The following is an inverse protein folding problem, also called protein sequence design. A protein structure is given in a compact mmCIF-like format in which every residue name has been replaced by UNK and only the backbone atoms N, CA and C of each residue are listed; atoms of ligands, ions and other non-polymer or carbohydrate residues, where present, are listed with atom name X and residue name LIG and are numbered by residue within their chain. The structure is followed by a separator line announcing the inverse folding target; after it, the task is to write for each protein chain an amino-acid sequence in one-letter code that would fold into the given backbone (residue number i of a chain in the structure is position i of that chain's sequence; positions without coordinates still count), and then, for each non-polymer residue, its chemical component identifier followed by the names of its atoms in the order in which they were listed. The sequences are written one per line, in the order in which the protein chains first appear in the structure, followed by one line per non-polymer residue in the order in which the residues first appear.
data_IF_843295726895
#
_entry.id   IF_843295726895
#
_cell.length_a   1.000
_cell.length_b   1.000
_cell.length_c   1.000
_cell.angle_alpha   90.00
_cell.angle_beta   90.00
_cell.angle_gamma   90.00
#
_symmetry.space_group_name_H-M   'P 1'
#
loop_
_entity.id
_entity.type
_entity.pdbx_description
1 polymer ?
#
# COMPACT_ATOMS: atom_id res chain seq x y z
N UNK A 1 -18.47 9.84 -5.75
CA UNK A 1 -17.92 8.82 -6.87
C UNK A 1 -18.18 7.70 -7.39
N UNK A 2 -18.18 7.63 -8.61
CA UNK A 2 -18.98 6.43 -9.18
C UNK A 2 -18.07 5.08 -9.91
N UNK A 3 -17.65 4.02 -9.06
CA UNK A 3 -16.74 3.23 -8.81
C UNK A 3 -16.88 1.95 -10.13
N UNK A 4 -16.30 1.72 -10.51
CA UNK A 4 -15.45 0.24 -11.21
C UNK A 4 -14.30 -0.37 -10.53
N UNK A 5 -14.69 -1.82 -10.80
CA UNK A 5 -13.50 -2.41 -9.80
C UNK A 5 -13.27 -3.44 -10.69
N UNK A 6 -11.82 -3.49 -10.56
CA UNK A 6 -10.65 -4.55 -11.63
C UNK A 6 -10.24 -5.85 -10.83
N UNK A 7 -10.84 -6.62 -10.86
CA UNK A 7 -10.22 -7.95 -10.09
C UNK A 7 -11.02 -8.61 -9.39
N UNK A 8 -11.39 -9.65 -9.48
CA UNK A 8 -12.08 -10.68 -8.26
C UNK A 8 -11.23 -11.36 -7.47
N UNK A 9 -10.02 -11.26 -6.65
CA UNK A 9 -9.00 -11.55 -5.66
C UNK A 9 -9.90 -11.48 -4.47
N UNK A 10 -8.68 -12.05 -3.62
CA UNK A 10 -8.82 -11.45 -1.97
C UNK A 10 -8.95 -10.19 -1.98
N UNK A 11 -7.98 -9.10 -2.38
CA UNK A 11 -8.18 -7.62 -1.95
C UNK A 11 -9.64 -7.23 -2.24
N UNK A 12 -9.92 -7.81 -3.42
CA UNK A 12 -11.21 -6.88 -3.96
C UNK A 12 -12.71 -7.69 -2.83
N UNK A 13 -12.81 -9.16 -2.76
CA UNK A 13 -13.45 -9.43 -1.71
C UNK A 13 -13.38 -8.75 -0.20
N UNK A 14 -11.93 -8.39 0.36
CA UNK A 14 -11.47 -7.64 1.51
C UNK A 14 -12.58 -6.25 1.29
N UNK A 15 -12.09 -5.67 0.23
CA UNK A 15 -13.17 -3.96 -0.30
C UNK A 15 -14.33 -3.98 0.29
N UNK A 16 -15.06 -5.57 -0.78
CA UNK A 16 -16.36 -5.73 -0.47
C UNK A 16 -16.91 -6.24 0.64
N UNK A 17 -16.47 -6.14 2.03
CA UNK A 17 -16.99 -6.51 3.28
C UNK A 17 -17.33 -5.41 3.83
N UNK A 18 -16.65 -3.99 3.27
CA UNK A 18 -16.63 -2.34 3.84
C UNK A 18 -17.62 -1.35 3.69
N UNK A 19 -16.84 -1.64 1.78
CA UNK A 19 -17.54 -0.49 0.96
C UNK A 19 -18.71 0.51 0.86
N UNK A 20 -20.02 -0.85 1.13
CA UNK A 20 -21.16 0.09 1.33
C UNK A 20 -21.11 0.78 2.60
N UNK A 21 -20.28 0.51 3.32
CA UNK A 21 -20.47 1.96 5.11
C UNK A 21 -19.60 3.24 4.48
N UNK A 22 -19.47 3.31 2.91
CA UNK A 22 -18.67 4.57 2.21
C UNK A 22 -19.71 5.03 1.02
N UNK A 23 -19.47 5.80 0.89
CA UNK A 23 -20.79 6.85 0.24
C UNK A 23 -20.29 7.50 -1.06
N UNK A 24 -20.03 5.41 -1.60
CA UNK A 24 -19.43 5.21 -2.77
C UNK A 24 -20.66 4.55 -4.02
N UNK A 25 -20.92 4.72 -4.97
CA UNK A 25 -21.52 4.54 -5.98
C UNK A 25 -21.30 2.74 -6.48
N UNK A 26 -21.32 1.46 -6.79
CA UNK A 26 -20.50 0.31 -7.30
C UNK A 26 -21.22 0.44 -8.61
N UNK A 27 -20.87 0.97 -9.97
CA UNK A 27 -21.07 0.61 -10.90
C UNK A 27 -21.10 -0.24 -11.95
N UNK A 28 -19.11 -0.73 -12.02
CA UNK A 28 -19.06 -2.20 -12.95
C UNK A 28 -18.11 -2.60 -11.87
N UNK A 29 -18.03 -3.94 -12.07
CA UNK A 29 -17.17 -5.26 -11.91
C UNK A 29 -16.65 -6.05 -13.01
N UNK A 30 -14.74 -5.91 -13.18
CA UNK A 30 -14.18 -6.06 -14.61
C UNK A 30 -12.87 -7.52 -13.92
N UNK A 31 -13.02 -8.85 -14.52
CA UNK A 31 -11.81 -9.65 -14.19
C UNK A 31 -11.90 -10.60 -16.24
N UNK A 32 -11.10 -11.68 -15.89
CA UNK A 32 -11.20 -12.26 -16.70
C UNK A 32 -12.12 -13.14 -17.07
N UNK A 33 -12.48 -13.10 -18.63
CA UNK A 33 -13.45 -14.45 -18.94
C UNK A 33 -13.90 -15.19 -18.07
N UNK A 34 -12.35 -16.23 -17.76
CA UNK A 34 -12.43 -17.58 -16.58
C UNK A 34 -13.23 -16.83 -15.54
N UNK A 35 -13.38 -16.24 -14.55
CA UNK A 35 -13.56 -15.41 -13.90
C UNK A 35 -15.83 -14.83 -13.85
N UNK A 36 -15.75 -15.30 -15.14
CA UNK A 36 -17.10 -14.68 -15.26
C UNK A 36 -18.50 -14.76 -14.13
N UNK A 37 -18.57 -16.06 -14.45
CA UNK A 37 -19.33 -16.96 -12.96
C UNK A 37 -19.33 -16.01 -11.54
N UNK A 38 -18.18 -15.72 -11.20
CA UNK A 38 -17.78 -14.93 -10.25
C UNK A 38 -18.16 -13.75 -10.20
N UNK A 39 -17.70 -13.36 -11.07
CA UNK A 39 -18.02 -11.70 -11.49
C UNK A 39 -20.10 -11.15 -11.52
N UNK A 40 -20.16 -12.64 -12.02
CA UNK A 40 -21.96 -12.66 -11.65
C UNK A 40 -22.70 -12.73 -9.89
N UNK A 41 -22.09 -13.51 -9.42
CA UNK A 41 -22.03 -13.99 -8.06
C UNK A 41 -21.94 -12.69 -7.10
N UNK A 42 -20.88 -11.46 -7.31
CA UNK A 42 -20.16 -10.34 -6.58
C UNK A 42 -21.28 -9.30 -7.28
N UNK A 43 -21.79 -9.44 -8.71
CA UNK A 43 -22.55 -8.31 -9.03
C UNK A 43 -24.27 -8.55 -8.31
N UNK A 44 -24.67 -9.62 -7.72
CA UNK A 44 -25.42 -10.02 -7.30
C UNK A 44 -25.72 -9.84 -5.78
N UNK A 45 -24.57 -10.10 -5.44
CA UNK A 45 -24.18 -9.63 -4.08
C UNK A 45 -24.51 -8.45 -3.66
N UNK A 46 -23.26 -7.59 -4.09
CA UNK A 46 -23.14 -6.04 -4.11
C UNK A 46 -23.81 -4.86 -4.73
N UNK A 47 -24.62 -5.69 -5.63
CA UNK A 47 -25.51 -4.43 -7.19
C UNK A 47 -24.71 -3.86 -7.83
N UNK A 48 -23.71 -4.58 -8.27
CA UNK A 48 -23.05 -3.54 -9.18
C UNK A 48 -23.72 -3.91 -10.82
N UNK A 49 -24.02 -2.23 -11.10
CA UNK A 49 -25.13 -2.65 -12.47
C UNK A 49 -24.14 -3.55 -14.04
N UNK A 50 -23.31 -3.49 -13.96
CA UNK A 50 -22.26 -4.00 -15.23
C UNK A 50 -21.54 -4.96 -14.59
N UNK A 51 -21.72 -5.99 -15.62
CA UNK A 51 -20.33 -6.89 -15.70
C UNK A 51 -19.76 -6.61 -16.48
N UNK A 52 -18.12 -6.89 -16.66
CA UNK A 52 -17.02 -6.71 -18.02
C UNK A 52 -16.36 -7.93 -17.58
N UNK A 53 -16.00 -8.41 -18.83
CA UNK A 53 -15.08 -10.15 -18.81
C UNK A 53 -13.74 -9.43 -19.90
N UNK A 54 -13.65 -7.77 -20.06
CA UNK A 54 -13.03 -6.81 -20.98
C UNK A 54 -12.59 -5.57 -20.38
N UNK A 55 -11.76 -5.48 -19.77
CA UNK A 55 -11.12 -4.08 -19.26
C UNK A 55 -11.24 -3.20 -19.74
N UNK A 56 -11.15 -3.10 -21.19
CA UNK A 56 -11.09 -2.08 -22.10
C UNK A 56 -12.77 -1.50 -22.58
N UNK A 57 -13.33 -2.47 -22.47
CA UNK A 57 -15.31 -2.71 -22.51
C UNK A 57 -15.30 -1.48 -21.27
N UNK A 58 -15.05 -2.17 -20.46
CA UNK A 58 -15.50 -1.04 -19.34
C UNK A 58 -15.26 -0.09 -18.61
N UNK A 59 -13.56 0.54 -19.47
CA UNK A 59 -13.45 2.11 -19.44
C UNK A 59 -13.82 2.49 -20.38
N UNK A 60 -15.00 2.25 -21.11
CA UNK A 60 -15.65 2.96 -22.64
C UNK A 60 -17.21 3.00 -21.46
N UNK A 61 -17.40 2.87 -20.52
CA UNK A 61 -18.33 3.20 -19.66
C UNK A 61 -18.18 4.78 -19.03
N UNK A 62 -19.37 5.53 -19.36
CA UNK A 62 -19.56 6.66 -19.00
C UNK A 62 -19.59 7.21 -17.71
N UNK A 63 -20.77 5.91 -17.22
CA UNK A 63 -21.24 6.07 -15.39
C UNK A 63 -19.89 5.69 -14.90
N UNK A 64 -18.93 5.48 -15.00
CA UNK A 64 -17.38 5.10 -14.24
C UNK A 64 -16.31 6.24 -14.45
N UNK A 65 -16.25 7.03 -13.22
CA UNK A 65 -15.88 8.18 -12.90
C UNK A 65 -14.38 7.28 -12.56
N UNK A 66 -14.39 6.86 -11.63
CA UNK A 66 -13.41 5.84 -11.00
C UNK A 66 -12.80 4.58 -10.93
N UNK A 67 -11.74 3.76 -11.09
CA UNK A 67 -11.45 2.60 -11.51
C UNK A 67 -10.97 2.32 -9.93
N UNK A 68 -10.72 1.38 -9.41
CA UNK A 68 -10.38 0.51 -8.15
C UNK A 68 -9.07 -0.38 -8.96
N UNK A 69 -8.26 -0.44 -9.11
CA UNK A 69 -7.53 -1.50 -9.57
C UNK A 69 -6.82 -2.69 -8.13
N UNK A 70 -7.61 -3.92 -8.38
CA UNK A 70 -7.20 -4.94 -7.20
C UNK A 70 -6.39 -6.11 -7.86
N UNK A 71 -6.06 -5.91 -8.93
CA UNK A 71 -4.92 -6.43 -9.49
C UNK A 71 -3.27 -7.09 -9.19
N UNK A 72 -2.91 -8.69 -9.79
CA UNK A 72 -1.61 -8.53 -9.87
C UNK A 72 -0.50 -7.62 -9.67
N UNK A 73 0.63 -6.88 -8.63
CA UNK A 73 1.69 -5.80 -9.05
C UNK A 73 2.12 -5.59 -10.19
N UNK A 74 2.64 -6.29 -10.93
CA UNK A 74 3.34 -5.92 -12.00
C UNK A 74 2.69 -5.57 -13.48
N UNK A 75 0.76 -5.57 -13.52
CA UNK A 75 -0.16 -5.30 -13.74
C UNK A 75 -0.77 -3.80 -13.62
N UNK A 76 -0.41 -3.37 -12.38
CA UNK A 76 -0.31 -2.10 -12.12
C UNK A 76 -0.39 -0.80 -12.84
N UNK A 77 0.83 -0.99 -13.45
CA UNK A 77 1.17 0.29 -14.34
C UNK A 77 0.51 0.20 -15.50
N UNK A 78 -0.10 -0.80 -16.47
CA UNK A 78 -0.28 -0.99 -17.51
C UNK A 78 -1.75 -0.98 -17.44
N UNK A 79 -2.50 -1.52 -15.95
CA UNK A 79 -3.79 -1.29 -16.07
C UNK A 79 -4.27 0.60 -15.73
N UNK A 80 -3.68 1.13 -14.59
CA UNK A 80 -3.82 1.81 -14.71
C UNK A 80 -3.32 3.41 -15.64
N UNK A 81 -2.37 2.85 -16.64
CA UNK A 81 -2.13 4.01 -17.74
C UNK A 81 -3.41 3.94 -18.80
N UNK A 82 -4.07 2.45 -18.71
CA UNK A 82 -5.17 2.61 -19.29
C UNK A 82 -6.24 3.28 -19.07
N UNK A 83 -6.61 3.29 -17.45
CA UNK A 83 -7.93 3.83 -16.84
C UNK A 83 -7.61 5.57 -16.85
N UNK A 84 -6.05 6.28 -16.48
CA UNK A 84 -6.09 7.49 -17.05
C UNK A 84 -5.91 8.44 -18.28
N UNK A 85 -5.31 7.23 -19.10
CA UNK A 85 -6.04 7.19 -21.29
C UNK A 85 -7.28 7.74 -21.34
N UNK A 86 -8.11 6.58 -20.73
CA UNK A 86 -9.50 6.96 -20.85
C UNK A 86 -10.20 8.06 -19.75
N UNK A 87 -9.32 8.74 -19.58
CA UNK A 87 -9.76 10.02 -18.38
C UNK A 87 -11.02 9.28 -17.13
N UNK A 88 -10.37 8.20 -16.17
CA UNK A 88 -10.80 7.84 -15.56
C UNK A 88 -9.71 8.42 -14.05
N UNK A 89 -10.34 8.77 -13.04
CA UNK A 89 -9.58 8.56 -11.72
C UNK A 89 -9.56 6.77 -11.47
N UNK A 90 -8.53 7.32 -10.62
CA UNK A 90 -7.72 5.90 -10.00
C UNK A 90 -7.75 5.55 -8.77
N UNK A 91 -8.40 4.44 -7.92
CA UNK A 91 -7.41 4.37 -6.74
C UNK A 91 -6.94 2.76 -6.87
N UNK A 92 -5.43 2.62 -6.55
CA UNK A 92 -4.63 1.55 -7.06
C UNK A 92 -4.12 0.82 -5.99
N UNK A 93 -4.02 -0.15 -5.50
CA UNK A 93 -3.93 -0.91 -4.77
C UNK A 93 -2.34 -1.13 -4.49
N UNK A 94 -1.79 -1.13 -3.89
CA UNK A 94 -0.37 -1.24 -3.21
C UNK A 94 0.36 -2.27 -3.66
N UNK A 95 1.51 -2.95 -3.61
CA UNK A 95 2.74 -1.54 -4.22
C UNK A 95 2.15 -0.95 -5.25
N UNK A 96 2.58 0.66 -5.32
CA UNK A 96 1.82 1.66 -6.10
C UNK A 96 2.32 1.23 -8.09
N UNK A 97 3.61 0.67 -8.00
CA UNK A 97 4.09 0.53 -9.50
C UNK A 97 5.32 -1.11 -9.00
N UNK A 98 5.85 -1.42 -9.93
CA UNK A 98 6.88 -2.45 -9.88
C UNK A 98 8.35 -1.77 -9.63
N UNK A 99 8.26 0.10 -9.58
CA UNK A 99 9.31 0.69 -9.95
C UNK A 99 8.98 2.30 -9.66
N UNK A 100 9.99 3.00 -9.77
CA UNK A 100 9.48 4.90 -9.27
C UNK A 100 9.36 5.22 -10.72
N UNK A 101 9.76 4.60 -12.07
CA UNK A 101 9.32 5.17 -13.01
C UNK A 101 8.34 4.80 -13.73
N UNK A 102 7.87 4.08 -13.59
CA UNK A 102 6.56 3.49 -13.77
C UNK A 102 5.18 4.34 -12.62
N UNK A 103 5.84 4.65 -11.68
CA UNK A 103 5.08 5.53 -10.92
C UNK A 103 5.14 6.97 -11.27
N UNK A 104 6.53 7.57 -11.54
CA UNK A 104 6.47 9.17 -12.12
C UNK A 104 5.20 9.12 -13.31
N UNK A 105 5.92 8.75 -14.11
CA UNK A 105 4.82 8.30 -15.39
C UNK A 105 3.32 8.20 -14.79
N UNK A 106 2.88 7.95 -14.08
CA UNK A 106 1.72 7.85 -14.03
C UNK A 106 0.95 9.13 -13.36
N UNK A 107 2.13 9.66 -12.04
CA UNK A 107 1.80 10.99 -11.60
C UNK A 107 1.65 11.53 -12.62
N UNK A 108 2.88 11.87 -13.40
CA UNK A 108 2.72 12.96 -14.58
C UNK A 108 1.68 12.90 -15.90
N UNK A 109 1.27 11.88 -15.68
CA UNK A 109 -0.23 11.68 -16.63
C UNK A 109 -1.29 12.12 -16.30
N UNK A 110 -1.81 11.81 -15.11
CA UNK A 110 -2.95 12.17 -14.19
C UNK A 110 -2.74 13.83 -14.01
N UNK A 111 -1.30 14.04 -13.60
CA UNK A 111 -1.24 15.70 -13.26
C UNK A 111 -1.46 16.49 -14.84
N UNK A 112 -1.20 16.10 -15.84
CA UNK A 112 -1.41 16.67 -16.73
C UNK A 112 -3.14 16.61 -17.48
N UNK A 113 -3.30 15.51 -17.04
CA UNK A 113 -4.92 14.82 -17.23
C UNK A 113 -5.95 15.89 -16.18
N UNK A 114 -5.27 16.27 -15.48
CA UNK A 114 -6.44 16.90 -14.03
C UNK A 114 -7.05 15.73 -13.57
N UNK A 115 -6.33 14.38 -13.54
CA UNK A 115 -7.35 13.27 -12.79
C UNK A 115 -6.42 12.78 -11.22
N UNK A 116 -7.03 12.27 -10.61
CA UNK A 116 -6.77 12.25 -9.02
C UNK A 116 -6.54 10.73 -9.41
N UNK A 117 -5.44 10.29 -8.69
CA UNK A 117 -4.47 8.76 -8.24
C UNK A 117 -4.23 8.43 -6.84
N UNK A 118 -4.50 8.01 -6.28
CA UNK A 118 -4.42 7.01 -4.74
C UNK A 118 -4.09 6.02 -4.93
N UNK A 119 -3.05 5.68 -3.67
CA UNK A 119 -2.81 4.16 -3.49
C UNK A 119 -3.41 3.92 -2.45
N UNK A 120 -3.94 3.07 -2.48
CA UNK A 120 -4.54 2.30 -1.51
C UNK A 120 -3.67 1.39 -0.49
N UNK A 121 -3.69 2.30 0.92
CA UNK A 121 -2.88 2.08 1.52
C UNK A 121 -2.73 2.95 2.98
N UNK A 122 -3.41 1.39 3.42
CA UNK A 122 -4.15 1.76 4.87
C UNK A 122 -3.40 2.76 6.22
N UNK A 123 -2.01 2.44 6.10
CA UNK A 123 -1.51 2.75 7.02
C UNK A 123 -1.63 4.78 7.24
N UNK A 124 -1.27 5.08 6.41
CA UNK A 124 -1.31 6.77 6.73
C UNK A 124 -2.51 7.81 6.88
N UNK A 125 -3.40 6.70 6.24
CA UNK A 125 -4.81 7.21 6.60
C UNK A 125 -5.45 6.83 8.17
N UNK A 126 -4.72 5.67 8.80
CA UNK A 126 -4.77 5.14 9.93
C UNK A 126 -5.23 6.54 11.01
N UNK A 127 -6.61 6.58 11.92
CA UNK A 127 -6.50 7.71 13.12
C UNK A 127 -5.66 7.17 13.75
N UNK A 128 -5.17 6.08 13.98
CA UNK A 128 -3.76 5.88 15.02
C UNK A 128 -2.38 6.56 14.54
N UNK A 129 -1.98 6.75 13.02
CA UNK A 129 -0.77 7.24 12.69
C UNK A 129 -0.97 8.36 12.45
N UNK A 130 -2.52 9.29 12.53
CA UNK A 130 -2.66 10.41 12.07
C UNK A 130 -2.15 10.89 14.17
N UNK A 131 -2.72 10.02 15.01
CA UNK A 131 -2.10 10.58 16.79
C UNK A 131 -1.18 10.23 16.75
N UNK A 132 0.08 9.21 16.31
CA UNK A 132 1.31 9.41 16.08
C UNK A 132 1.76 10.62 15.83
N UNK A 133 1.40 11.22 14.61
CA UNK A 133 2.00 12.13 14.14
C UNK A 133 2.07 13.71 14.98
N UNK A 134 0.01 14.23 15.48
CA UNK A 134 0.31 14.83 16.05
C UNK A 134 1.56 14.81 17.69
N UNK A 135 1.59 13.51 18.05
CA UNK A 135 2.50 13.62 19.18
C UNK A 135 4.03 13.54 19.16
N UNK A 136 4.44 13.43 17.83
CA UNK A 136 5.54 13.00 17.30
C UNK A 136 6.91 14.49 18.50
N UNK A 137 6.20 15.36 18.49
CA UNK A 137 7.13 16.45 18.83
C UNK A 137 7.00 16.85 20.45
N UNK A 138 6.23 15.86 20.84
CA UNK A 138 6.47 15.86 22.77
C UNK A 138 7.54 14.71 22.96
N UNK A 139 8.21 14.12 22.24
CA UNK A 139 9.14 13.01 22.01
C UNK A 139 10.49 13.66 22.29
N UNK A 140 10.73 14.98 21.71
CA UNK A 140 12.39 15.64 21.20
C UNK A 140 12.38 14.69 20.10
N UNK A 141 13.89 14.91 20.43
CA UNK A 141 14.87 14.11 19.00
C UNK A 141 14.70 13.22 18.72
N UNK A 142 14.31 12.61 17.70
CA UNK A 142 14.40 11.02 17.60
C UNK A 142 15.42 10.54 17.33
N UNK A 143 15.75 9.34 17.97
CA UNK A 143 17.14 8.60 17.33
C UNK A 143 17.67 7.50 17.04
N UNK A 144 16.08 6.48 17.20
CA UNK A 144 16.00 5.09 16.37
C UNK A 144 14.37 4.71 16.05
N UNK A 145 14.30 4.48 15.44
CA UNK A 145 13.14 3.82 14.86
C UNK A 145 12.97 2.13 14.39
N UNK A 146 12.04 1.41 14.89
CA UNK A 146 12.38 0.01 14.07
C UNK A 146 11.33 -0.94 14.47
N UNK A 147 10.50 -0.95 12.79
CA UNK A 147 9.84 -1.76 12.28
C UNK A 147 9.87 -2.92 12.06
N UNK A 148 8.59 -3.66 12.31
CA UNK A 148 8.91 -5.27 12.06
C UNK A 148 7.30 -5.60 11.19
N UNK A 149 7.60 -6.53 10.47
CA UNK A 149 6.29 -7.16 9.65
C UNK A 149 7.20 -8.65 9.13
N UNK A 150 6.73 -9.32 9.90
CA UNK A 150 7.42 -11.02 9.72
C UNK A 150 6.07 -11.98 9.97
N UNK A 151 5.93 -12.17 8.81
CA UNK A 151 5.08 -13.37 9.08
C UNK A 151 5.25 -14.63 7.85
N UNK A 152 4.93 -15.96 8.97
CA UNK A 152 5.26 -16.68 7.95
C UNK A 152 4.03 -16.92 7.03
N UNK A 153 4.42 -17.07 5.74
CA UNK A 153 3.19 -16.73 4.71
C UNK A 153 2.96 -18.00 4.19
N UNK A 154 1.39 -18.22 4.07
CA UNK A 154 0.51 -19.19 4.08
C UNK A 154 1.10 -19.83 2.48
N UNK A 155 1.61 -19.17 1.91
CA UNK A 155 1.96 -19.38 0.33
C UNK A 155 3.37 -20.15 0.36
N UNK A 156 4.50 -19.80 1.29
CA UNK A 156 5.56 -20.26 1.73
C UNK A 156 6.27 -21.65 1.96
N UNK A 157 4.95 -22.50 2.11
CA UNK A 157 5.27 -23.90 2.03
C UNK A 157 5.01 -24.70 1.14
N UNK A 158 4.10 -23.81 -0.46
CA UNK A 158 3.69 -23.80 -2.18
C UNK A 158 5.30 -23.72 -2.37
N UNK A 159 5.91 -22.74 -1.90
CA UNK A 159 7.04 -22.21 -2.56
C UNK A 159 8.00 -23.09 -2.15
N UNK A 160 8.67 -23.77 -1.15
CA UNK A 160 9.34 -24.81 -0.49
C UNK A 160 9.39 -26.14 -1.63
N UNK A 161 7.96 -25.68 -2.25
CA UNK A 161 7.65 -27.38 -2.94
C UNK A 161 8.39 -27.17 -4.62
N UNK A 162 8.44 -25.77 -4.56
CA UNK A 162 8.33 -25.33 -6.06
C UNK A 162 7.19 -24.70 -6.82
N UNK A 163 6.26 -24.36 -5.99
CA UNK A 163 5.45 -23.73 -6.66
C UNK A 163 5.55 -22.27 -6.42
N UNK A 164 5.44 -21.64 -7.40
CA UNK A 164 5.57 -19.94 -7.36
C UNK A 164 4.92 -19.64 -7.73
N UNK A 165 3.94 -19.31 -6.32
CA UNK A 165 2.56 -17.92 -6.68
C UNK A 165 2.85 -16.51 -6.68
N UNK A 166 2.55 -15.88 -7.30
CA UNK A 166 2.74 -14.56 -7.22
C UNK A 166 3.21 -13.58 -6.16
N UNK A 167 2.85 -14.35 -4.52
CA UNK A 167 3.51 -13.11 -3.65
C UNK A 167 5.10 -13.30 -4.00
N UNK A 168 5.71 -14.63 -4.37
CA UNK A 168 6.77 -14.81 -4.22
C UNK A 168 8.03 -15.37 -6.03
N UNK A 169 7.13 -14.27 -6.66
CA UNK A 169 7.21 -14.35 -8.12
C UNK A 169 7.71 -13.30 -8.57
N UNK A 170 9.22 -12.64 -8.86
CA UNK A 170 9.86 -11.81 -9.33
C UNK A 170 9.24 -10.86 -10.93
N UNK A 171 8.74 -12.43 -11.62
CA UNK A 171 7.90 -11.80 -12.69
C UNK A 171 7.27 -10.99 -12.18
N UNK A 172 6.45 -11.25 -11.15
CA UNK A 172 4.97 -10.44 -11.10
C UNK A 172 5.23 -9.00 -9.75
N UNK A 173 6.95 -8.91 -9.60
CA UNK A 173 6.79 -7.93 -8.43
C UNK A 173 6.47 -8.33 -6.77
N UNK A 174 6.70 -9.25 -6.79
CA UNK A 174 6.40 -9.69 -5.49
C UNK A 174 7.59 -9.79 -4.79
N UNK A 175 7.65 -10.66 -3.44
CA UNK A 175 8.83 -10.53 -2.24
C UNK A 175 8.55 -9.78 -0.70
N UNK A 176 9.30 -9.88 -0.07
CA UNK A 176 9.10 -9.62 0.94
C UNK A 176 8.93 -7.96 1.32
N UNK A 177 10.01 -7.17 0.57
CA UNK A 177 10.01 -5.57 1.08
C UNK A 177 8.58 -5.23 0.23
N UNK A 178 8.66 -5.49 -1.17
CA UNK A 178 6.94 -5.07 -2.08
C UNK A 178 5.69 -5.06 -1.27
N UNK A 179 5.73 -6.37 -0.68
CA UNK A 179 4.43 -6.75 -0.20
C UNK A 179 4.22 -6.92 1.11
N UNK A 180 5.30 -6.93 2.05
CA UNK A 180 5.26 -6.45 3.88
C UNK A 180 5.88 -5.26 3.88
N UNK A 181 7.06 -5.03 3.58
CA UNK A 181 8.09 -4.21 4.17
C UNK A 181 7.62 -2.28 3.64
N UNK A 182 6.66 -2.71 2.35
CA UNK A 182 6.38 -1.75 1.80
C UNK A 182 4.99 -0.97 2.80
N UNK A 183 4.35 -1.30 4.02
CA UNK A 183 3.77 -1.02 4.99
C UNK A 183 4.33 -0.07 6.06
N UNK A 184 5.80 -0.40 6.10
CA UNK A 184 6.62 -0.39 7.43
C UNK A 184 7.21 1.34 6.38
N UNK A 185 7.70 1.12 5.42
CA UNK A 185 7.99 1.90 4.47
C UNK A 185 7.46 3.56 4.72
N UNK A 186 5.63 2.95 4.01
CA UNK A 186 4.81 4.05 4.36
C UNK A 186 4.69 5.11 5.58
N UNK A 187 5.06 4.14 6.56
CA UNK A 187 4.52 4.45 7.97
C UNK A 187 6.14 5.12 8.43
N UNK A 188 7.16 5.20 8.06
CA UNK A 188 8.37 6.17 8.47
C UNK A 188 8.36 7.35 7.28
N UNK A 189 7.96 7.08 5.93
CA UNK A 189 7.85 7.86 4.90
C UNK A 189 6.85 9.21 5.43
N UNK A 190 5.51 8.51 6.00
CA UNK A 190 4.67 9.67 6.14
C UNK A 190 4.73 10.03 7.22
N UNK A 191 5.26 9.82 8.19
CA UNK A 191 5.79 10.87 9.52
C UNK A 191 7.14 11.17 9.60
N UNK A 192 8.31 11.32 8.61
CA UNK A 192 9.40 11.61 8.50
C UNK A 192 9.94 12.24 7.34
N UNK A 193 9.49 11.94 5.97
CA UNK A 193 9.72 12.08 4.50
C UNK A 193 11.18 10.95 4.18
N UNK A 194 11.33 11.66 3.06
CA UNK A 194 12.57 10.40 2.63
C UNK A 194 13.53 10.53 3.35
N UNK A 195 14.58 9.40 3.30
CA UNK A 195 15.89 9.13 4.01
C UNK A 195 16.49 10.12 3.42
N UNK A 196 17.90 10.16 3.80
CA UNK A 196 19.10 10.69 2.79
C UNK A 196 19.84 9.37 2.27
N UNK A 197 19.56 8.30 2.51
CA UNK A 197 20.00 7.13 1.77
C UNK A 197 19.54 5.92 2.68
N UNK A 198 19.54 4.70 1.75
CA UNK A 198 19.24 3.15 2.37
C UNK A 198 20.14 2.52 1.79
N UNK A 199 19.98 0.80 2.61
CA UNK A 199 20.92 -0.13 1.98
C UNK A 199 19.84 -1.10 2.68
N UNK A 200 19.52 -2.32 1.81
CA UNK A 200 18.78 -3.37 2.07
C UNK A 200 19.74 -5.03 1.69
N UNK A 201 19.52 -5.50 3.19
CA UNK A 201 19.89 -6.92 2.99
C UNK A 201 19.22 -7.75 2.92
N UNK A 202 18.94 -8.96 2.36
CA UNK A 202 17.93 -10.07 2.36
C UNK A 202 18.19 -11.12 1.82
N UNK A 203 17.77 -12.00 2.15
CA UNK A 203 17.55 -13.66 1.89
C UNK A 203 16.86 -14.09 0.71
N UNK A 204 17.76 -14.37 -0.51
CA UNK A 204 17.31 -14.31 -1.81
C UNK A 204 16.99 -15.88 -2.01
N UNK A 205 15.95 -16.11 -2.94
CA UNK A 205 15.63 -17.78 -3.01
C UNK A 205 15.07 -17.54 -4.02
N UNK A 206 15.08 -18.50 -5.47
CA UNK A 206 14.28 -18.44 -6.46
C UNK A 206 14.35 -16.34 -7.24
N UNK A 207 15.60 -15.90 -6.99
CA UNK A 207 15.64 -14.35 -7.59
C UNK A 207 14.88 -13.96 -6.72
N UNK A 208 14.22 -14.33 -5.49
CA UNK A 208 12.94 -13.27 -4.66
C UNK A 208 13.85 -12.79 -3.22
N UNK A 209 13.44 -12.21 -2.77
CA UNK A 209 14.06 -11.57 -1.43
C UNK A 209 12.63 -12.46 -0.61
N UNK A 210 12.54 -13.71 0.20
CA UNK A 210 11.85 -13.75 1.24
C UNK A 210 11.89 -13.41 2.69
N UNK A 211 13.14 -12.60 2.48
CA UNK A 211 13.20 -11.93 4.50
C UNK A 211 14.05 -10.89 4.07
N UNK A 212 14.07 -9.91 4.61
CA UNK A 212 15.01 -8.92 4.58
C UNK A 212 14.72 -7.64 5.66
N UNK A 213 16.07 -6.88 5.82
CA UNK A 213 16.56 -5.97 6.49
C UNK A 213 16.60 -4.54 5.52
N UNK A 214 16.17 -3.62 5.60
CA UNK A 214 16.20 -2.27 5.75
C UNK A 214 16.46 -1.61 6.28
N UNK A 215 17.99 -0.52 6.05
CA UNK A 215 18.25 0.50 6.65
C UNK A 215 17.86 1.95 6.39
N UNK A 216 17.84 2.72 6.99
CA UNK A 216 17.13 4.56 6.52
C UNK A 216 18.27 5.02 7.41
N UNK A 217 19.07 6.06 6.75
CA UNK A 217 19.72 7.06 7.08
C UNK A 217 19.02 8.42 6.91
N UNK A 218 18.01 8.63 8.13
CA UNK A 218 17.50 10.63 7.93
C UNK A 218 18.96 11.50 8.05
N UNK A 219 19.83 11.19 9.02
CA UNK A 219 21.28 11.83 9.57
C UNK A 219 21.00 12.17 10.94
N UNK A 220 20.00 12.71 11.39
CA UNK A 220 19.47 12.79 12.60
C UNK A 220 19.32 11.41 13.41
N UNK A 221 18.73 10.51 13.14
CA UNK A 221 18.45 9.44 13.51
C UNK A 221 18.40 7.82 12.28
N UNK A 222 18.22 6.82 12.74
CA UNK A 222 18.62 6.20 11.88
C UNK A 222 17.53 4.88 12.30
N UNK A 223 17.30 4.12 11.15
CA UNK A 223 15.42 3.27 11.23
C UNK A 223 16.12 1.97 10.82
N UNK A 224 15.39 1.25 11.14
CA UNK A 224 15.97 -0.35 10.74
C UNK A 224 14.30 -1.06 10.47
N UNK A 225 13.94 -1.11 9.40
CA UNK A 225 12.70 -2.13 8.72
C UNK A 225 13.10 -3.07 8.28
N UNK A 226 12.49 -4.30 9.46
CA UNK A 226 12.42 -5.67 8.75
C UNK A 226 10.89 -6.39 8.37
N UNK A 227 11.43 -7.53 7.30
CA UNK A 227 10.02 -8.14 6.58
C UNK A 227 10.47 -9.64 6.51
N UNK A 228 9.58 -10.24 6.38
CA UNK A 228 9.85 -11.66 6.43
C UNK A 228 8.60 -12.27 6.37
N UNK A 229 8.45 -13.37 4.89
CA UNK A 229 7.63 -14.03 4.28
C UNK A 229 7.76 -15.88 4.57
N UNK A 230 9.04 -15.66 4.48
CA UNK A 230 9.60 -17.29 5.29
C UNK A 230 9.98 -17.50 6.79
N UNK A 231 9.63 -16.66 7.89
CA UNK A 231 9.62 -16.61 8.95
C UNK A 231 8.68 -15.84 9.68
N UNK A 232 8.10 -15.83 11.00
CA UNK A 232 7.20 -14.63 11.64
C UNK A 232 7.80 -14.61 12.90
N UNK A 233 7.76 -13.59 13.99
CA UNK A 233 7.85 -13.39 14.85
C UNK A 233 6.77 -12.41 15.78
N UNK A 234 6.10 -12.33 16.82
CA UNK A 234 5.77 -10.91 17.56
C UNK A 234 5.88 -9.59 17.21
N UNK A 235 5.13 -8.74 16.78
CA UNK A 235 5.42 -7.24 15.98
C UNK A 235 6.46 -6.46 17.14
N UNK A 236 7.49 -5.71 17.24
CA UNK A 236 8.11 -4.97 17.66
C UNK A 236 8.23 -3.73 17.41
N UNK A 237 7.35 -2.75 17.20
CA UNK A 237 7.46 -1.88 16.17
C UNK A 237 7.94 -0.59 17.38
N UNK A 238 8.71 0.56 16.96
CA UNK A 238 8.83 1.79 18.10
C UNK A 238 10.07 3.00 17.43
N UNK A 239 9.42 4.13 17.90
CA UNK A 239 10.21 5.47 17.54
C UNK A 239 10.67 5.42 18.87
N UNK A 240 12.13 5.36 19.23
CA UNK A 240 12.90 6.12 19.93
C UNK A 240 13.59 7.38 19.94
N UNK A 241 12.77 8.16 21.02
CA UNK A 241 13.24 9.65 21.21
C UNK A 241 14.07 10.03 22.88
N UNK A 242 14.39 11.41 22.72
CA UNK A 242 15.29 11.36 24.19
C UNK A 242 14.52 11.74 24.98
N UNK A 243 13.15 12.37 25.03
CA UNK A 243 12.28 12.30 26.00
C UNK A 243 11.66 11.46 26.15
N UNK A 244 11.25 10.67 25.00
CA UNK A 244 10.25 9.46 25.22
C UNK A 244 10.33 8.43 24.06
N UNK A 245 9.22 7.59 23.69
CA UNK A 245 9.18 6.69 23.03
C UNK A 245 7.87 6.57 22.69
N UNK A 246 7.24 5.95 21.23
CA UNK A 246 5.61 5.81 21.18
C UNK A 246 6.07 3.50 20.41
N UNK A 247 5.75 2.73 21.07
CA UNK A 247 5.60 1.41 20.53
C UNK A 247 4.26 0.83 20.15
N UNK A 248 4.29 -0.34 19.96
CA UNK A 248 2.81 -1.11 19.11
C UNK A 248 3.56 -2.41 19.03
N UNK A 249 2.92 -3.24 19.51
CA UNK A 249 2.71 -5.04 19.02
C UNK A 249 1.46 -5.04 18.27
N UNK A 250 1.28 -3.84 17.08
CA UNK A 250 0.26 -3.89 16.16
C UNK A 250 1.31 -3.76 14.79
N UNK A 251 1.26 -4.61 13.81
CA UNK A 251 1.65 -4.35 12.27
C UNK A 251 1.19 -2.92 11.79
N UNK A 252 1.99 -2.16 11.24
CA UNK A 252 1.38 -1.12 10.51
C UNK A 252 0.36 -1.11 9.37
N UNK A 253 0.20 -2.16 8.47
CA UNK A 253 -0.62 -2.38 8.11
C UNK A 253 -2.34 -2.19 8.56
N UNK A 254 -2.39 -2.69 10.16
CA UNK A 254 -4.04 -2.31 10.96
C UNK A 254 -3.54 -1.37 11.91
N UNK A 255 -2.43 -1.39 12.57
CA UNK A 255 -2.02 -0.28 13.28
C UNK A 255 -3.22 0.08 14.38
N UNK A 256 -3.64 -1.01 14.90
CA UNK A 256 -5.19 -1.24 15.71
C UNK A 256 -4.77 -0.26 17.21
N UNK A 257 -3.92 -0.15 17.56
CA UNK A 257 -3.11 0.30 19.08
C UNK A 257 -1.69 0.84 19.09
N UNK A 258 -1.46 1.58 20.07
CA UNK A 258 -0.40 2.41 20.29
C UNK A 258 0.00 2.31 21.68
N UNK A 259 1.03 2.72 22.44
CA UNK A 259 1.56 2.88 23.77
C UNK A 259 2.24 5.09 23.15
N UNK A 260 2.05 5.74 23.93
CA UNK A 260 2.77 6.98 24.08
C UNK A 260 3.72 6.87 25.73
N UNK A 261 4.92 7.05 25.69
CA UNK A 261 5.52 7.42 26.80
C UNK A 261 6.82 8.31 27.33
N UNK A 262 6.47 9.21 27.68
CA UNK A 262 7.29 9.92 28.26
C UNK A 262 8.57 9.36 29.31
N UNK A 263 9.79 10.33 28.78
CA UNK A 263 10.48 9.17 30.23
C UNK A 263 9.98 10.11 31.95
N UNK A 264 10.03 8.53 32.33
CA UNK A 264 9.56 8.49 34.08
C UNK A 264 8.09 8.37 33.99
N UNK A 265 7.17 8.45 33.01
CA UNK A 265 5.91 7.99 32.99
C UNK A 265 5.47 7.22 33.25
N UNK A 266 4.13 6.84 32.67
CA UNK A 266 3.67 5.76 32.63
C UNK A 266 2.49 5.55 31.03
N UNK A 267 2.96 4.95 30.64
CA UNK A 267 2.21 4.75 28.94
C UNK A 267 1.09 4.97 29.00
N UNK A 268 0.56 6.27 28.11
CA UNK A 268 -0.76 6.30 27.71
C UNK A 268 -0.92 4.90 26.50
N UNK A 269 -2.23 4.52 26.33
CA UNK A 269 -2.81 3.88 25.39
C UNK A 269 -3.46 4.47 24.87
N UNK A 270 -3.49 4.06 23.49
CA UNK A 270 -4.39 4.48 22.30
C UNK A 270 -4.78 3.74 21.38
N UNK A 271 -6.25 3.79 20.99
CA UNK A 271 -6.76 2.83 20.36
C UNK A 271 -8.07 3.67 19.13
N UNK A 272 -7.65 4.74 18.50
CA UNK A 272 -8.52 4.96 17.86
C UNK A 272 -8.93 4.74 16.39
N UNK A 273 -9.68 3.21 16.29
CA UNK A 273 -9.48 2.73 15.06
C UNK A 273 -10.82 2.43 15.41
N UNK A 274 -11.31 2.02 16.73
CA UNK A 274 -13.15 1.97 16.58
C UNK A 274 -13.40 0.63 16.28
N UNK A 275 -12.37 -0.24 16.22
CA UNK A 275 -13.14 -1.42 15.71
C UNK A 275 -13.54 -1.31 14.00
N UNK A 276 -13.38 -0.09 13.42
CA UNK A 276 -13.50 -0.68 11.70
C UNK A 276 -12.63 -1.28 11.08
N UNK A 277 -13.15 -1.39 9.86
CA UNK A 277 -12.37 -2.34 8.83
C UNK A 277 -11.30 -1.42 8.62
N UNK A 278 -10.23 -1.88 8.56
CA UNK A 278 -8.59 -1.76 8.35
C UNK A 278 -8.38 -0.63 6.69
N UNK A 279 -9.01 -0.90 5.77
CA UNK A 279 -9.21 -0.08 4.71
C UNK A 279 -10.20 0.89 4.46
N UNK A 280 -11.22 1.13 5.77
CA UNK A 280 -12.26 2.19 5.50
C UNK A 280 -11.75 3.56 5.62
N UNK A 281 -10.62 3.45 6.55
CA UNK A 281 -10.20 5.10 6.68
C UNK A 281 -9.40 5.61 5.04
N UNK A 282 -8.97 4.90 4.70
CA UNK A 282 -8.68 5.20 3.37
C UNK A 282 -9.68 5.68 2.51
N UNK A 283 -10.51 4.94 2.35
CA UNK A 283 -11.55 5.31 1.37
C UNK A 283 -12.49 6.27 1.80
N UNK A 284 -12.45 6.30 3.17
CA UNK A 284 -13.40 7.62 3.71
C UNK A 284 -12.26 9.15 3.38
N UNK A 285 -11.03 9.21 3.19
CA UNK A 285 -10.29 10.19 2.98
C UNK A 285 -10.18 10.38 1.23
N UNK A 286 -10.20 9.30 0.55
CA UNK A 286 -10.09 9.05 -0.78
C UNK A 286 -11.46 10.04 -1.60
N UNK A 287 -12.29 9.23 -0.67
CA UNK A 287 -14.06 10.17 -1.45
C UNK A 287 -14.05 11.44 -0.58
N UNK A 288 -13.31 12.01 -0.02
CA UNK A 288 -13.10 13.31 0.82
C UNK A 288 -12.47 14.37 -0.01
N UNK A 289 -11.72 13.98 -0.27
CA UNK A 289 -10.49 14.67 -1.45
C UNK A 289 -11.04 14.73 -2.81
N UNK A 290 -11.68 13.46 -3.29
CA UNK A 290 -12.44 13.50 -4.61
C UNK A 290 -13.77 14.35 -4.64
N UNK A 291 -15.00 14.45 -3.80
CA UNK A 291 -16.00 15.26 -3.88
C UNK A 291 -15.63 16.46 -3.22
N UNK A 292 -14.54 16.95 -2.44
CA UNK A 292 -14.13 18.48 -2.77
C UNK A 292 -13.37 19.04 -3.73
N UNK A 293 -12.60 17.74 -4.94
CA UNK A 293 -11.86 18.06 -5.82
C UNK A 293 -10.38 19.19 -5.15
N UNK A 294 -10.13 18.55 -4.00
CA UNK A 294 -8.93 19.07 -3.13
C UNK A 294 -7.72 18.58 -3.90
N UNK A 295 -7.36 18.79 -5.23
CA UNK A 295 -6.06 18.73 -6.04
C UNK A 295 -4.67 18.52 -5.68
N UNK A 296 -4.67 19.66 -4.67
CA UNK A 296 -4.04 19.23 -3.42
C UNK A 296 -3.02 18.35 -2.46
N UNK A 297 -4.63 18.02 -1.84
CA UNK A 297 -4.29 17.01 -1.09
C UNK A 297 -4.11 15.77 -1.49
N UNK A 298 -4.66 15.57 -2.94
CA UNK A 298 -4.15 14.18 -4.09
C UNK A 298 -2.67 14.21 -4.69
N UNK A 299 -2.63 15.92 -4.44
CA UNK A 299 -0.70 15.72 -5.02
C UNK A 299 0.35 15.10 -3.37
N UNK A 300 -0.25 15.59 -2.48
CA UNK A 300 0.65 15.21 -1.67
C UNK A 300 0.89 13.67 -1.14
N UNK A 301 -0.46 12.93 -1.82
CA UNK A 301 -0.71 11.85 -1.60
C UNK A 301 0.55 11.19 -3.14
N UNK A 302 -0.06 11.72 -4.19
CA UNK A 302 1.01 11.01 -5.03
C UNK A 302 2.41 11.02 -5.02
N UNK A 303 3.04 12.77 -4.32
CA UNK A 303 4.06 12.57 -3.77
C UNK A 303 4.74 11.93 -2.51
N UNK A 304 4.33 11.65 -2.04
CA UNK A 304 3.93 10.15 -0.72
C UNK A 304 4.41 9.03 -1.68
N UNK A 305 3.91 8.73 -2.56
CA UNK A 305 3.62 7.14 -3.14
C UNK A 305 4.89 7.28 -3.78
N UNK A 306 5.30 8.29 -4.45
CA UNK A 306 6.72 8.43 -5.29
C UNK A 306 8.06 8.50 -4.79
N UNK A 307 7.74 8.45 -3.40
CA UNK A 307 8.77 8.67 -2.39
C UNK A 307 9.09 7.63 -1.99
N UNK A 308 8.26 6.66 -1.43
CA UNK A 308 8.16 5.05 -1.23
C UNK A 308 8.51 4.44 -2.16
N UNK A 309 7.95 4.69 -3.59
CA UNK A 309 8.62 3.99 -4.87
C UNK A 309 10.10 4.31 -5.04
N UNK A 310 10.60 5.40 -4.62
CA UNK A 310 12.24 5.98 -5.00
C UNK A 310 13.12 4.61 -3.91
N UNK A 311 12.10 4.51 -2.83
CA UNK A 311 13.18 4.04 -1.34
C UNK A 311 13.07 2.59 -1.77
N UNK A 312 11.73 2.11 -2.12
CA UNK A 312 11.96 0.68 -2.39
C UNK A 312 12.78 0.07 -4.07
N UNK A 313 12.74 1.19 -5.16
CA UNK A 313 13.48 1.14 -6.24
C UNK A 313 14.91 0.99 -5.39
N UNK A 314 15.69 2.26 -5.29
CA UNK A 314 16.86 2.19 -4.46
C UNK A 314 17.33 1.08 -3.72
N UNK A 315 16.64 0.31 -2.47
CA UNK A 315 16.48 -1.14 -1.81
C UNK A 315 17.03 -2.32 -2.66
N UNK A 316 16.17 -2.33 -3.77
CA UNK A 316 16.05 -3.64 -4.67
C UNK A 316 17.74 -3.18 -5.62
N UNK A 317 17.81 -2.31 -5.65
CA UNK A 317 19.43 -2.08 -6.71
C UNK A 317 20.19 -2.50 -5.82
N UNK A 318 20.49 -2.23 -4.34
CA UNK A 318 21.79 -2.60 -4.03
C UNK A 318 21.85 -4.25 -3.55
N UNK A 319 20.79 -5.00 -3.84
CA UNK A 319 20.80 -6.64 -3.67
C UNK A 319 21.16 -7.18 -5.45
N UNK A 320 20.61 -6.04 -6.34
CA UNK A 320 20.59 -6.67 -7.76
C UNK A 320 19.20 -7.96 -8.17
N UNK A 321 18.34 -7.32 -7.09
CA UNK A 321 16.55 -7.36 -7.21
C UNK A 321 16.07 -6.79 -8.27
N UNK A 322 16.27 -7.52 -9.61
CA UNK A 322 15.57 -6.81 -11.05
C UNK A 322 14.22 -7.49 -11.34
N UNK A 323 13.19 -6.60 -11.56
CA UNK A 323 11.95 -7.17 -11.95
C UNK A 323 12.04 -6.86 -13.30
N UNK A 324 11.68 -7.99 -14.31
CA UNK A 324 11.28 -7.85 -15.70
C UNK A 324 10.72 -6.11 -16.26
N UNK A 325 9.97 -5.54 -15.26
CA UNK A 325 9.61 -4.35 -15.95
C UNK A 325 10.90 -3.24 -15.51
N UNK A 326 11.77 -3.66 -14.90
CA UNK A 326 12.65 -2.63 -14.96
C UNK A 326 13.28 -2.62 -16.09
N UNK A 327 13.07 -3.60 -17.37
CA UNK A 327 13.84 -3.00 -18.45
C UNK A 327 13.14 -2.53 -19.60
N UNK A 328 12.47 -2.13 -19.51
CA UNK A 328 11.24 -1.78 -20.19
C UNK A 328 10.73 -0.09 -19.72
N UNK A 329 11.83 0.70 -19.57
CA UNK A 329 11.24 1.99 -19.69
C UNK A 329 11.96 3.22 -20.39
#
# INVERSE_FOLDING_TARGET
MKLGIVGAGLIVNTLLEFIHEVDIELIAISATPAEKDKLLDLQNKHGFKYVYTDYDEMLQNNEVDTVYLGVNNHLHFTFALKALQANKHIILEKPFTSNYNQALKLVNLAKEKHLMIFEAISTIHNPNFKKIEELLPSLGDVKIVTLNYTQYSSRYDAFKKGEILPAFDYKKSGGALMDLNIYNIHFIIGLFGSPKSVDYIANIKENIDTSGILTMDYGTFKAVLIAAKDCGAPYTNCIQADEGCIYTSSPMFTLTHFEHQLNKQDPIHYDLTNNAHRMKHEFLDFLEIFNKKDYAADEKIMEHSLAVMKVITEARSKIDLVFPDDQNI
#
